data_IF_831062697275
#
_entry.id   IF_831062697275
#
_cell.length_a   1.000
_cell.length_b   1.000
_cell.length_c   1.000
_cell.angle_alpha   90.00
_cell.angle_beta   90.00
_cell.angle_gamma   90.00
#
_symmetry.space_group_name_H-M   'P 1'
#
loop_
_entity.id
_entity.type
_entity.pdbx_description
1 polymer ?
#
# COMPACT_ATOMS: atom_id res chain seq x y z
N UNK A 1 5.97 -15.30 4.70
CA UNK A 1 5.25 -16.69 4.86
C UNK A 1 5.58 -17.69 5.62
N UNK A 2 7.43 -17.75 5.07
CA UNK A 2 8.54 -18.57 5.90
C UNK A 2 8.67 -18.07 6.96
N UNK A 3 9.00 -17.10 7.48
CA UNK A 3 8.94 -16.92 9.17
C UNK A 3 7.56 -17.23 10.31
N UNK A 4 6.71 -16.73 9.45
CA UNK A 4 5.31 -16.51 10.03
C UNK A 4 5.24 -18.33 10.13
N UNK A 5 5.69 -19.37 9.72
CA UNK A 5 5.53 -20.15 10.06
C UNK A 5 6.39 -21.13 10.22
N UNK A 6 7.73 -20.57 10.56
CA UNK A 6 8.96 -21.05 11.65
C UNK A 6 8.42 -20.35 13.38
N UNK A 7 7.54 -19.14 13.19
CA UNK A 7 7.28 -19.06 14.87
C UNK A 7 6.22 -19.58 15.03
N UNK A 8 5.36 -20.03 13.84
CA UNK A 8 3.91 -20.74 14.66
C UNK A 8 4.87 -22.24 15.17
N UNK A 9 5.64 -23.09 14.47
CA UNK A 9 5.82 -24.23 14.82
C UNK A 9 6.78 -23.87 16.06
N UNK A 10 8.05 -22.79 16.38
CA UNK A 10 8.61 -22.33 17.42
C UNK A 10 7.71 -22.19 18.43
N UNK A 11 6.41 -21.41 18.34
CA UNK A 11 5.71 -21.18 19.49
C UNK A 11 5.09 -22.13 19.91
N UNK A 12 4.59 -23.15 19.50
CA UNK A 12 3.83 -23.79 19.19
C UNK A 12 2.12 -23.52 19.37
N UNK A 13 2.13 -22.63 18.25
CA UNK A 13 0.65 -21.97 18.23
C UNK A 13 -0.32 -22.68 17.59
N UNK A 14 -1.75 -22.84 18.29
CA UNK A 14 -2.93 -23.88 18.15
C UNK A 14 -3.00 -24.22 16.51
N UNK A 15 -2.83 -25.48 16.59
CA UNK A 15 -3.25 -25.87 14.58
C UNK A 15 -4.65 -25.61 14.55
N UNK A 16 -4.69 -25.26 13.61
CA UNK A 16 -6.15 -24.73 13.02
C UNK A 16 -6.73 -26.66 12.79
N UNK A 17 -8.16 -26.45 12.56
CA UNK A 17 -8.85 -27.71 12.85
C UNK A 17 -7.81 -28.35 11.05
N UNK A 18 -8.14 -29.81 11.20
CA UNK A 18 -7.56 -30.64 10.26
C UNK A 18 -8.04 -30.61 8.56
N UNK A 19 -7.35 -30.81 7.24
CA UNK A 19 -7.47 -30.19 6.24
C UNK A 19 -8.91 -31.07 6.18
N UNK A 20 -9.64 -30.60 5.32
CA UNK A 20 -11.56 -31.19 4.87
C UNK A 20 -11.68 -30.35 3.51
N UNK A 21 -11.50 -31.56 2.58
CA UNK A 21 -11.81 -31.40 1.37
C UNK A 21 -13.44 -30.60 1.16
N UNK A 22 -14.00 -31.57 1.51
CA UNK A 22 -15.88 -30.77 1.65
C UNK A 22 -15.64 -29.66 2.04
N UNK A 23 -15.12 -29.54 3.06
CA UNK A 23 -15.23 -28.16 3.99
C UNK A 23 -14.44 -26.70 3.02
N UNK A 24 -13.44 -27.30 2.30
CA UNK A 24 -12.76 -26.38 1.33
C UNK A 24 -13.87 -25.88 0.57
N UNK A 25 -13.99 -27.14 -0.08
CA UNK A 25 -15.17 -26.45 -1.95
C UNK A 25 -16.54 -25.98 -1.48
N UNK A 26 -16.95 -26.32 0.19
CA UNK A 26 -18.03 -25.81 0.72
C UNK A 26 -17.69 -24.39 0.54
N UNK A 27 -16.91 -23.79 1.91
CA UNK A 27 -16.49 -22.67 2.00
C UNK A 27 -15.86 -21.97 0.66
N UNK A 28 -15.27 -22.22 -0.03
CA UNK A 28 -15.10 -21.75 -1.85
C UNK A 28 -16.53 -21.36 -2.00
N UNK A 29 -17.58 -22.26 -2.05
CA UNK A 29 -18.86 -21.76 -2.98
C UNK A 29 -19.67 -20.88 -2.04
N UNK A 30 -19.67 -20.94 -0.97
CA UNK A 30 -19.83 -19.49 0.35
C UNK A 30 -19.36 -18.52 -0.34
N UNK A 31 -18.60 -18.40 -0.77
CA UNK A 31 -17.12 -17.32 -0.81
C UNK A 31 -17.07 -16.33 -2.36
N UNK A 32 -17.30 -17.56 -3.45
CA UNK A 32 -17.61 -16.95 -4.29
C UNK A 32 -17.96 -15.58 -4.83
N UNK A 33 -19.14 -15.55 -4.66
CA UNK A 33 -19.31 -14.64 -4.64
C UNK A 33 -18.73 -13.07 -4.24
N UNK A 34 -18.12 -13.10 -3.02
CA UNK A 34 -17.03 -12.10 -2.57
C UNK A 34 -15.61 -11.74 -3.22
N UNK A 35 -15.51 -13.39 -3.65
CA UNK A 35 -13.95 -13.52 -4.44
C UNK A 35 -14.27 -12.91 -6.18
N UNK A 36 -15.82 -13.13 -6.46
CA UNK A 36 -16.07 -11.92 -7.83
C UNK A 36 -15.73 -11.16 -7.87
N UNK A 37 -15.90 -9.79 -6.34
CA UNK A 37 -15.09 -8.96 -6.53
C UNK A 37 -13.88 -8.39 -7.19
N UNK A 38 -12.63 -9.08 -6.31
CA UNK A 38 -11.41 -9.43 -6.57
C UNK A 38 -11.47 -9.56 -8.27
N UNK A 39 -12.00 -10.38 -8.62
CA UNK A 39 -11.70 -11.24 -10.02
C UNK A 39 -12.51 -9.85 -11.48
N UNK A 40 -13.01 -9.19 -10.80
CA UNK A 40 -14.09 -7.70 -10.93
C UNK A 40 -12.53 -6.69 -11.29
N UNK A 41 -12.10 -6.51 -10.13
CA UNK A 41 -11.08 -5.53 -9.85
C UNK A 41 -9.74 -5.89 -10.73
N UNK A 42 -9.61 -6.84 -10.71
CA UNK A 42 -7.96 -7.67 -11.35
C UNK A 42 -7.99 -7.66 -12.97
N UNK A 43 -9.48 -8.24 -13.29
CA UNK A 43 -9.26 -8.46 -14.67
C UNK A 43 -9.32 -7.57 -15.26
N UNK A 44 -10.74 -6.62 -14.54
CA UNK A 44 -11.01 -5.05 -15.13
C UNK A 44 -9.34 -4.35 -15.38
N UNK A 45 -8.59 -3.89 -14.41
CA UNK A 45 -8.03 -3.22 -14.71
C UNK A 45 -6.80 -3.97 -15.47
N UNK A 46 -6.68 -5.44 -15.70
CA UNK A 46 -4.91 -5.84 -16.32
C UNK A 46 -5.86 -6.13 -18.05
N UNK A 47 -6.61 -6.18 -17.80
CA UNK A 47 -7.03 -6.60 -19.53
C UNK A 47 -7.09 -5.19 -20.24
N UNK A 48 -7.03 -4.19 -19.78
CA UNK A 48 -7.16 -2.58 -19.97
C UNK A 48 -8.60 -2.14 -20.61
N UNK A 49 -9.57 -2.95 -20.62
CA UNK A 49 -10.95 -2.56 -20.85
C UNK A 49 -11.44 -2.02 -19.30
N UNK A 50 -10.99 -1.58 -18.27
CA UNK A 50 -11.46 -0.62 -17.24
C UNK A 50 -10.26 0.02 -16.78
N UNK A 51 -10.08 1.47 -16.73
CA UNK A 51 -9.35 1.96 -15.57
C UNK A 51 -9.64 1.47 -14.55
N UNK A 52 -8.44 1.59 -13.14
CA UNK A 52 -8.59 1.27 -12.40
C UNK A 52 -9.70 1.70 -11.41
N UNK A 53 -10.12 3.03 -11.63
CA UNK A 53 -10.91 3.73 -10.97
C UNK A 53 -12.71 2.99 -11.16
N UNK A 54 -12.89 2.86 -12.68
CA UNK A 54 -14.19 1.89 -13.37
C UNK A 54 -14.12 0.51 -12.81
N UNK A 55 -12.94 -0.07 -12.57
CA UNK A 55 -13.11 -1.14 -12.04
C UNK A 55 -13.31 -1.37 -10.55
N UNK A 56 -12.67 -0.35 -10.04
CA UNK A 56 -13.85 -0.64 -8.29
C UNK A 56 -15.37 0.42 -8.20
N UNK A 57 -15.63 1.04 -9.72
CA UNK A 57 -16.55 1.13 -9.40
C UNK A 57 -17.53 0.16 -9.74
N UNK A 58 -17.23 -0.66 -10.74
CA UNK A 58 -18.31 -2.01 -11.13
C UNK A 58 -18.14 -3.24 -9.69
N UNK A 59 -16.95 -3.27 -8.69
CA UNK A 59 -16.97 -3.84 -7.60
C UNK A 59 -17.98 -3.74 -7.03
N UNK A 60 -17.86 -2.28 -6.82
CA UNK A 60 -18.64 -1.75 -5.28
C UNK A 60 -20.22 -2.26 -5.69
N UNK A 61 -20.49 -2.07 -7.05
CA UNK A 61 -21.75 -2.02 -7.61
C UNK A 61 -22.36 -3.46 -7.60
N UNK A 62 -21.41 -4.70 -7.70
CA UNK A 62 -21.02 -5.90 -7.54
C UNK A 62 -21.48 -6.30 -5.85
N UNK A 63 -20.47 -5.92 -4.91
CA UNK A 63 -20.74 -6.14 -3.84
C UNK A 63 -21.95 -5.47 -3.16
N UNK A 64 -22.64 -4.03 -3.47
CA UNK A 64 -23.93 -3.95 -3.44
C UNK A 64 -24.98 -5.04 -3.96
N UNK A 65 -25.12 -5.47 -5.05
CA UNK A 65 -26.04 -6.55 -5.41
C UNK A 65 -25.65 -8.20 -4.36
N UNK A 66 -24.36 -8.59 -4.42
CA UNK A 66 -24.31 -9.51 -3.75
C UNK A 66 -24.83 -9.26 -2.46
N UNK A 67 -24.57 -8.30 -1.40
CA UNK A 67 -24.82 -8.16 -0.11
C UNK A 67 -26.33 -7.83 -0.09
N UNK A 68 -27.05 -7.07 -1.09
CA UNK A 68 -28.49 -6.55 -0.78
C UNK A 68 -29.74 -8.24 -1.01
N UNK A 69 -28.73 -8.88 -2.05
CA UNK A 69 -29.74 -10.04 -2.82
C UNK A 69 -29.56 -11.44 -2.39
N UNK A 70 -27.95 -11.95 -2.41
CA UNK A 70 -27.68 -13.09 -2.10
C UNK A 70 -27.62 -13.13 -0.88
N UNK A 71 -26.80 -12.44 -0.35
CA UNK A 71 -26.12 -12.26 1.80
C UNK A 71 -27.30 -11.63 2.38
N UNK A 72 -28.65 -10.78 1.82
CA UNK A 72 -29.58 -10.74 2.47
C UNK A 72 -29.49 -9.85 3.28
N UNK A 73 -27.95 -9.47 3.60
CA UNK A 73 -27.61 -8.41 4.99
C UNK A 73 -27.75 -7.08 4.79
N UNK A 74 -28.17 -6.37 3.71
CA UNK A 74 -28.29 -4.70 4.02
C UNK A 74 -29.59 -4.64 3.82
N UNK A 75 -29.75 -3.72 5.21
CA UNK A 75 -30.96 -2.82 5.78
C UNK A 75 -30.55 -1.80 5.08
N UNK A 76 -31.94 -0.70 5.00
CA UNK A 76 -32.32 0.35 5.27
C UNK A 76 -31.47 1.19 5.65
N UNK A 77 -30.87 1.24 6.53
CA UNK A 77 -30.20 1.56 7.69
C UNK A 77 -28.86 1.38 8.16
N UNK A 78 -28.36 0.51 7.52
CA UNK A 78 -26.63 -0.34 7.07
C UNK A 78 -26.43 0.53 6.35
N UNK A 79 -27.03 0.83 4.71
CA UNK A 79 -27.15 0.99 3.79
C UNK A 79 -26.71 3.47 4.08
N UNK A 80 -27.73 3.61 4.41
CA UNK A 80 -27.16 4.87 5.48
C UNK A 80 -26.36 5.47 6.02
N UNK A 81 -25.95 4.40 6.74
CA UNK A 81 -24.85 4.51 7.77
C UNK A 81 -23.37 3.77 6.87
N UNK A 82 -23.24 3.23 5.91
CA UNK A 82 -22.02 3.10 4.85
C UNK A 82 -21.85 4.35 3.94
N UNK A 83 -23.25 4.48 3.59
CA UNK A 83 -22.57 6.30 3.00
C UNK A 83 -22.40 6.96 3.51
N UNK A 84 -22.83 7.84 4.46
CA UNK A 84 -22.21 8.31 5.52
C UNK A 84 -20.49 8.46 5.92
N UNK A 85 -20.12 6.70 6.30
CA UNK A 85 -19.35 6.58 6.09
C UNK A 85 -17.93 6.67 5.72
N UNK A 86 -18.92 6.34 3.76
CA UNK A 86 -18.47 7.15 2.51
C UNK A 86 -17.74 8.29 2.26
N UNK A 87 -18.90 9.18 2.54
CA UNK A 87 -18.73 10.63 2.43
C UNK A 87 -17.80 10.80 3.21
N UNK A 88 -17.81 10.83 4.60
CA UNK A 88 -16.96 11.43 5.75
C UNK A 88 -15.33 10.85 5.34
N UNK A 89 -14.96 9.65 5.14
CA UNK A 89 -13.87 9.06 4.72
C UNK A 89 -13.23 10.14 2.77
N UNK A 90 -14.09 9.82 2.43
CA UNK A 90 -14.10 10.88 0.64
C UNK A 90 -14.23 12.12 0.96
N UNK A 91 -14.53 12.91 1.78
CA UNK A 91 -14.61 14.42 1.92
C UNK A 91 -13.05 14.39 2.69
N UNK A 92 -12.64 13.56 3.57
CA UNK A 92 -11.47 14.03 4.28
C UNK A 92 -10.44 13.69 3.21
N UNK A 93 -9.87 12.74 2.21
CA UNK A 93 -9.21 12.39 1.48
C UNK A 93 -9.12 13.70 0.56
N UNK A 94 -10.28 14.09 -0.02
CA UNK A 94 -10.15 15.24 -0.78
C UNK A 94 -9.69 16.58 -0.50
N UNK A 95 -10.39 16.58 1.01
CA UNK A 95 -9.25 17.85 1.58
C UNK A 95 -7.69 18.01 1.61
N UNK A 96 -7.52 16.73 2.19
CA UNK A 96 -5.82 16.34 2.57
C UNK A 96 -5.31 16.60 0.80
N UNK A 97 -5.83 15.92 -0.40
CA UNK A 97 -5.54 16.03 -1.61
C UNK A 97 -5.33 17.59 -2.26
N UNK A 98 -6.37 18.35 -2.11
CA UNK A 98 -6.54 19.43 -2.32
C UNK A 98 -5.47 20.23 -1.53
N UNK A 99 -5.41 20.55 -0.19
CA UNK A 99 -3.95 20.99 0.14
C UNK A 99 -2.99 20.42 -0.25
N UNK A 100 -2.61 19.26 -0.57
CA UNK A 100 -1.02 18.61 -0.89
C UNK A 100 -0.68 19.13 -2.43
N UNK A 101 -1.87 19.53 -3.56
CA UNK A 101 -1.71 19.74 -4.37
C UNK A 101 -1.33 21.04 -4.31
N UNK A 102 -1.98 22.03 -3.71
CA UNK A 102 -1.45 23.43 -3.45
C UNK A 102 -0.19 23.79 -3.02
N UNK A 103 0.06 22.71 -1.99
CA UNK A 103 1.68 22.74 -1.44
C UNK A 103 2.70 21.61 -2.83
N UNK A 104 2.16 20.76 -3.39
CA UNK A 104 3.40 20.66 -4.55
C UNK A 104 2.84 21.85 -5.45
N UNK A 105 2.25 22.43 -5.53
CA UNK A 105 2.45 23.68 -6.91
C UNK A 105 3.54 24.75 -6.01
N UNK A 106 3.38 24.73 -4.68
CA UNK A 106 4.25 25.84 -4.03
C UNK A 106 5.78 25.22 -4.38
N UNK A 107 6.01 23.93 -3.99
CA UNK A 107 7.17 23.52 -3.97
C UNK A 107 8.10 23.32 -5.77
N UNK A 108 6.74 22.94 -6.31
CA UNK A 108 7.19 23.05 -7.94
C UNK A 108 7.72 24.27 -8.24
N UNK A 109 6.83 25.30 -7.61
CA UNK A 109 7.15 26.51 -8.04
C UNK A 109 8.36 27.49 -7.54
N UNK A 110 8.67 26.84 -5.98
CA UNK A 110 9.96 27.57 -5.67
C UNK A 110 11.34 26.15 -6.28
N UNK A 111 10.94 25.71 -6.97
CA UNK A 111 12.22 24.82 -7.67
C UNK A 111 12.54 23.78 -6.62
N UNK A 112 12.29 23.30 -5.83
CA UNK A 112 12.82 22.26 -4.31
C UNK A 112 13.42 21.15 -5.00
N UNK A 113 12.85 20.71 -5.70
CA UNK A 113 13.07 19.26 -6.52
C UNK A 113 14.77 19.51 -7.08
N UNK A 114 15.02 20.72 -7.80
CA UNK A 114 16.36 20.94 -8.46
C UNK A 114 17.15 21.75 -7.27
N UNK A 115 16.73 22.20 -6.21
CA UNK A 115 17.40 22.18 -5.02
C UNK A 115 17.85 21.22 -4.26
N UNK A 116 17.01 20.03 -4.08
CA UNK A 116 17.20 18.89 -3.25
C UNK A 116 18.14 17.95 -4.30
N UNK A 117 17.89 17.53 -5.79
CA UNK A 117 18.71 17.55 -6.54
C UNK A 117 20.04 18.09 -6.66
N UNK A 118 20.63 19.20 -6.84
CA UNK A 118 22.12 19.83 -6.63
C UNK A 118 22.54 19.36 -5.08
N UNK A 119 21.70 19.61 -4.02
CA UNK A 119 22.16 18.91 -2.55
C UNK A 119 22.65 17.44 -2.78
N UNK A 120 21.87 16.81 -3.46
CA UNK A 120 21.90 14.80 -3.49
C UNK A 120 23.40 15.09 -4.00
N UNK A 121 23.64 15.48 -5.69
CA UNK A 121 24.69 15.60 -6.54
C UNK A 121 25.97 15.74 -5.58
N UNK A 122 25.94 17.09 -5.30
CA UNK A 122 26.84 17.53 -4.23
C UNK A 122 27.80 16.50 -3.63
N UNK A 123 26.76 15.39 -2.50
CA UNK A 123 27.00 14.85 -2.09
C UNK A 123 27.62 13.62 -2.62
N UNK A 124 26.83 13.12 -3.45
CA UNK A 124 27.41 11.69 -4.70
C UNK A 124 26.57 12.10 -5.84
N UNK A 125 27.35 11.52 -7.03
CA UNK A 125 27.02 11.34 -8.45
C UNK A 125 26.96 9.88 -8.32
N UNK A 126 27.05 8.64 -7.55
CA UNK A 126 26.93 7.54 -7.33
C UNK A 126 25.04 7.58 -7.56
N UNK A 127 24.30 6.58 -8.43
CA UNK A 127 23.03 6.25 -8.52
C UNK A 127 22.12 5.53 -7.24
N UNK A 128 23.22 4.58 -6.95
CA UNK A 128 22.89 3.28 -6.27
C UNK A 128 22.82 4.47 -4.87
N UNK A 129 23.44 5.29 -4.11
CA UNK A 129 23.76 5.81 -3.41
C UNK A 129 22.66 7.44 -3.33
N UNK A 130 22.16 7.66 -4.15
CA UNK A 130 21.21 8.41 -4.34
C UNK A 130 19.58 7.92 -4.05
N UNK A 131 19.70 6.52 -4.50
CA UNK A 131 18.38 5.68 -4.57
C UNK A 131 18.37 5.19 -3.31
N UNK A 132 19.48 4.84 -2.18
CA UNK A 132 19.49 4.65 -0.59
C UNK A 132 18.56 6.07 -0.24
N UNK A 133 19.48 6.78 -0.31
CA UNK A 133 19.14 8.69 0.32
C UNK A 133 17.61 8.69 -0.01
N UNK A 134 17.13 8.66 -0.66
CA UNK A 134 15.78 8.77 -1.13
C UNK A 134 15.05 7.83 -0.40
N UNK A 135 15.33 6.47 -0.44
CA UNK A 135 14.41 5.51 0.36
C UNK A 135 14.94 5.92 1.70
N UNK A 136 15.62 6.45 2.24
CA UNK A 136 15.25 6.69 3.85
C UNK A 136 15.08 7.68 4.11
N UNK A 137 14.72 8.92 3.25
CA UNK A 137 14.16 9.99 3.73
C UNK A 137 12.41 9.45 3.39
N UNK A 138 12.38 8.12 2.41
CA UNK A 138 10.47 7.94 2.43
C UNK A 138 10.31 7.19 3.36
N UNK A 139 11.14 6.62 4.31
CA UNK A 139 11.13 5.69 5.36
C UNK A 139 10.64 6.86 6.34
N UNK A 140 11.17 7.88 6.93
CA UNK A 140 11.08 8.62 7.70
C UNK A 140 9.78 9.48 7.81
N UNK A 141 9.66 9.80 6.66
CA UNK A 141 8.37 10.35 6.23
C UNK A 141 7.15 9.59 6.48
N UNK A 142 7.50 8.53 5.81
CA UNK A 142 6.15 7.33 6.20
C UNK A 142 6.00 6.99 7.67
N UNK A 143 7.07 7.22 8.30
CA UNK A 143 6.74 6.86 9.81
C UNK A 143 6.05 7.84 10.64
N UNK A 144 5.48 9.16 10.08
CA UNK A 144 5.31 10.41 10.67
C UNK A 144 3.71 10.89 9.85
N UNK A 145 3.58 10.49 8.53
CA UNK A 145 2.58 11.07 7.84
C UNK A 145 1.89 9.77 7.29
N UNK A 146 0.53 9.99 6.94
CA UNK A 146 -0.18 9.26 6.09
C UNK A 146 0.19 8.87 4.27
N UNK A 147 0.57 7.79 4.12
CA UNK A 147 0.48 7.60 2.66
C UNK A 147 0.67 8.26 1.50
N UNK A 148 -1.16 8.28 1.42
CA UNK A 148 -1.49 9.28 0.45
C UNK A 148 -1.11 10.38 0.54
N UNK A 149 -0.95 11.41 1.60
CA UNK A 149 -0.61 12.69 1.84
C UNK A 149 1.42 12.50 0.80
N UNK A 150 1.55 11.49 1.33
CA UNK A 150 3.15 11.60 1.40
C UNK A 150 3.57 11.29 -0.10
N UNK A 151 2.57 10.39 -0.71
CA UNK A 151 2.32 9.90 -2.35
C UNK A 151 3.10 11.31 -2.63
N UNK A 152 1.33 12.42 -2.66
CA UNK A 152 1.35 13.62 -3.44
C UNK A 152 2.34 14.44 -3.03
N UNK A 153 2.91 14.93 -2.41
CA UNK A 153 3.53 15.76 -1.78
C UNK A 153 5.28 15.23 -2.36
N UNK A 154 5.41 13.87 -2.32
CA UNK A 154 7.00 13.72 -2.79
C UNK A 154 7.43 13.01 -4.09
N UNK A 155 6.07 12.78 -4.11
CA UNK A 155 6.47 12.35 -5.80
C UNK A 155 7.05 13.70 -6.99
N UNK A 156 6.54 14.42 -7.05
CA UNK A 156 7.06 15.80 -7.99
C UNK A 156 8.00 16.21 -7.51
N UNK A 157 8.65 15.76 -6.44
CA UNK A 157 10.02 16.09 -5.55
C UNK A 157 11.10 15.20 -6.50
N UNK A 158 11.34 13.88 -6.00
CA UNK A 158 11.83 12.67 -6.20
C UNK A 158 11.89 12.18 -7.31
N UNK A 159 11.02 11.87 -8.04
CA UNK A 159 10.51 11.12 -9.71
C UNK A 159 11.57 11.73 -10.17
N UNK A 160 11.55 13.12 -10.47
CA UNK A 160 12.06 14.14 -11.63
C UNK A 160 14.02 13.13 -11.20
N UNK A 161 14.44 13.39 -9.89
CA UNK A 161 15.78 12.95 -9.48
C UNK A 161 15.82 11.61 -10.21
N UNK A 162 15.32 10.71 -9.43
CA UNK A 162 15.21 8.90 -10.23
C UNK A 162 15.11 8.70 -11.12
N UNK A 163 14.17 9.86 -12.50
CA UNK A 163 14.56 9.60 -13.75
C UNK A 163 15.75 9.91 -14.12
N UNK A 164 16.22 11.31 -13.36
CA UNK A 164 17.82 11.60 -14.47
C UNK A 164 18.95 10.90 -13.64
N UNK A 165 18.80 9.77 -12.87
CA UNK A 165 19.41 8.41 -12.65
C UNK A 165 18.94 6.88 -13.49
N UNK A 166 17.94 7.60 -14.33
CA UNK A 166 17.66 6.34 -15.38
C UNK A 166 17.03 5.57 -14.56
N UNK A 167 16.26 5.60 -13.37
CA UNK A 167 14.82 4.53 -13.13
C UNK A 167 13.64 5.33 -13.46
N UNK A 168 13.04 4.26 -13.75
CA UNK A 168 11.71 4.33 -14.46
C UNK A 168 10.66 4.87 -13.83
N UNK A 169 9.78 5.53 -14.14
CA UNK A 169 8.45 6.10 -13.52
C UNK A 169 7.87 4.71 -12.98
N UNK A 170 7.42 3.89 -13.22
CA UNK A 170 6.77 2.53 -13.11
C UNK A 170 7.21 2.07 -11.54
N UNK A 171 8.51 1.72 -12.09
CA UNK A 171 9.74 1.32 -11.32
C UNK A 171 9.85 2.04 -9.93
N UNK A 172 9.93 3.39 -10.35
CA UNK A 172 10.06 4.07 -9.22
C UNK A 172 8.83 4.25 -7.98
N UNK A 173 7.78 4.31 -8.63
CA UNK A 173 6.21 4.07 -8.21
C UNK A 173 5.66 2.87 -6.97
N UNK A 174 6.67 1.84 -7.31
CA UNK A 174 6.65 0.94 -6.87
C UNK A 174 7.24 0.69 -5.56
N UNK A 175 8.59 1.11 -5.80
CA UNK A 175 9.97 1.23 -4.73
C UNK A 175 9.32 2.18 -3.93
N UNK A 176 8.48 3.62 -3.98
CA UNK A 176 8.08 4.70 -2.94
C UNK A 176 6.62 3.78 -2.53
N UNK A 177 5.72 3.17 -3.40
CA UNK A 177 4.38 2.72 -2.14
C UNK A 177 5.05 1.43 -1.11
N UNK A 178 5.84 0.96 -1.62
CA UNK A 178 6.60 -0.25 -0.74
C UNK A 178 7.34 0.28 0.48
N UNK A 179 7.80 1.47 0.17
CA UNK A 179 8.93 2.12 1.23
C UNK A 179 7.67 3.00 2.26
N UNK A 180 7.25 3.67 1.66
CA UNK A 180 5.83 4.37 2.67
C UNK A 180 4.82 3.12 3.67
N UNK A 181 4.56 2.10 2.92
CA UNK A 181 4.07 0.91 3.38
C UNK A 181 4.83 0.41 4.99
N UNK A 182 6.36 0.14 4.31
CA UNK A 182 7.37 0.41 5.49
C UNK A 182 7.01 1.21 6.29
N UNK A 183 7.29 2.69 6.09
CA UNK A 183 7.19 3.11 7.01
C UNK A 183 5.80 3.67 8.10
N UNK A 184 4.88 3.41 7.35
CA UNK A 184 3.40 3.14 7.88
C UNK A 184 3.51 1.81 9.46
N UNK A 185 4.07 0.85 9.32
CA UNK A 185 4.01 0.18 10.32
C UNK A 185 5.76 0.05 10.92
N UNK A 186 6.36 0.93 10.99
CA UNK A 186 7.07 1.65 11.88
C UNK A 186 7.23 2.94 12.78
N UNK A 187 7.62 2.56 14.10
CA UNK A 187 7.79 3.89 14.85
C UNK A 187 8.03 4.89 14.35
N UNK A 188 7.55 6.04 14.94
CA UNK A 188 7.26 6.71 16.07
C UNK A 188 5.54 6.65 15.90
N UNK A 189 5.01 6.54 14.77
CA UNK A 189 3.32 6.85 14.84
C UNK A 189 3.33 5.79 14.27
N UNK A 190 3.53 4.84 13.08
CA UNK A 190 2.96 3.80 12.73
C UNK A 190 1.47 4.10 12.09
N UNK A 191 0.93 4.64 11.49
CA UNK A 191 -0.45 4.35 11.06
C UNK A 191 -1.21 3.08 11.15
N UNK A 192 -0.49 2.10 10.71
CA UNK A 192 -1.35 0.79 10.25
C UNK A 192 -0.92 -0.24 11.43
N UNK A 193 0.07 0.15 12.43
CA UNK A 193 0.53 -0.23 13.94
C UNK A 193 -0.34 0.25 14.96
N UNK A 194 -0.72 1.62 14.98
CA UNK A 194 -1.62 2.04 16.07
C UNK A 194 -2.79 1.20 15.58
N UNK A 195 -3.57 1.06 14.16
CA UNK A 195 -4.74 0.79 13.71
C UNK A 195 -5.07 -1.04 14.47
N UNK A 196 -3.76 -1.75 14.12
CA UNK A 196 -3.10 -3.24 15.42
C UNK A 196 -3.55 -2.94 16.52
N UNK A 197 -3.25 -2.19 17.12
CA UNK A 197 -3.08 -1.94 18.55
C UNK A 197 -4.38 -1.72 19.12
N UNK A 198 -5.11 -0.79 18.69
CA UNK A 198 -6.88 -0.55 18.83
C UNK A 198 -7.18 -2.22 18.19
N UNK A 199 -7.47 -2.88 17.36
CA UNK A 199 -8.03 -3.44 17.52
C UNK A 199 -7.57 -4.73 18.18
N UNK A 200 -6.32 -5.25 17.95
CA UNK A 200 -5.94 -6.96 19.10
C UNK A 200 -5.86 -6.15 20.23
N UNK A 201 -5.90 -4.79 21.19
CA UNK A 201 -5.66 -4.71 22.36
C UNK A 201 -4.37 -5.24 23.22
N UNK A 202 -3.50 -5.31 22.19
CA UNK A 202 -1.83 -5.32 22.45
C UNK A 202 -1.22 -4.31 22.53
N UNK A 203 -0.26 -4.26 23.65
CA UNK A 203 0.49 -2.82 23.53
C UNK A 203 1.32 -2.64 22.55
N UNK A 204 1.55 -1.19 22.45
CA UNK A 204 2.95 -1.06 20.75
C UNK A 204 3.67 -1.34 21.28
N UNK A 205 4.47 -1.17 22.74
CA UNK A 205 5.64 -1.72 22.77
C UNK A 205 6.05 -2.71 22.39
N UNK A 206 5.26 -4.29 22.86
CA UNK A 206 5.33 -5.31 22.40
C UNK A 206 5.16 -6.12 21.08
N UNK A 207 4.25 -5.17 20.52
CA UNK A 207 3.81 -5.13 19.08
C UNK A 207 5.23 -4.54 17.97
N UNK A 208 5.66 -3.91 18.61
CA UNK A 208 7.31 -3.24 17.98
C UNK A 208 8.19 -4.62 18.06
N UNK A 209 8.59 -5.07 19.08
CA UNK A 209 9.59 -6.36 19.25
C UNK A 209 9.23 -7.11 18.84
N UNK A 210 8.11 -7.21 18.24
CA UNK A 210 7.79 -8.78 17.72
C UNK A 210 7.70 -8.55 16.11
N UNK A 211 7.87 -7.41 15.71
CA UNK A 211 7.40 -6.86 14.18
C UNK A 211 9.07 -6.89 13.74
N UNK A 212 10.12 -6.35 14.82
CA UNK A 212 11.77 -6.46 14.21
C UNK A 212 12.14 -7.32 13.23
N UNK A 213 11.42 -8.64 12.81
CA UNK A 213 12.41 -9.54 12.28
C UNK A 213 11.57 -9.02 10.44
N UNK A 214 10.28 -8.60 10.70
CA UNK A 214 9.34 -8.45 9.31
C UNK A 214 10.23 -7.00 9.38
N UNK A 215 10.32 -6.10 9.80
CA UNK A 215 10.90 -4.86 9.22
C UNK A 215 12.27 -5.28 8.60
N UNK A 216 13.11 -6.12 9.33
CA UNK A 216 14.50 -6.48 8.11
C UNK A 216 14.01 -6.78 7.18
N UNK A 217 13.32 -7.84 7.33
CA UNK A 217 12.74 -8.67 5.80
C UNK A 217 12.26 -8.00 5.12
N UNK A 218 11.54 -6.98 5.42
CA UNK A 218 10.76 -5.84 4.73
C UNK A 218 11.96 -4.93 3.97
N UNK A 219 13.08 -4.55 4.83
CA UNK A 219 14.05 -3.74 4.55
C UNK A 219 14.78 -4.64 3.70
N UNK A 220 14.91 -5.66 3.53
CA UNK A 220 15.81 -6.30 2.76
C UNK A 220 15.41 -6.52 1.43
N UNK A 221 13.75 -6.73 1.17
CA UNK A 221 13.13 -6.46 0.16
C UNK A 221 12.76 -5.30 -0.70
N UNK A 222 12.63 -4.55 0.27
CA UNK A 222 13.28 -2.87 -0.62
C UNK A 222 14.24 -3.00 -1.29
N UNK A 223 15.22 -2.91 -0.13
CA UNK A 223 16.78 -3.10 -1.15
C UNK A 223 16.64 -4.18 -2.70
N UNK A 224 16.30 -5.26 -2.42
CA UNK A 224 16.04 -6.10 -3.76
C UNK A 224 14.97 -5.90 -4.43
N UNK A 225 13.95 -4.94 -4.60
CA UNK A 225 13.20 -4.38 -5.55
C UNK A 225 13.76 -3.47 -6.16
N UNK A 226 14.62 -2.62 -4.71
CA UNK A 226 15.39 -1.25 -5.66
C UNK A 226 16.54 -1.70 -6.76
N UNK A 227 17.37 -2.71 -6.64
CA UNK A 227 18.37 -2.39 -7.17
C UNK A 227 17.86 -3.65 -8.23
N UNK A 228 16.55 -4.39 -8.30
CA UNK A 228 16.08 -5.35 -9.06
C UNK A 228 15.30 -5.55 -9.81
N UNK A 229 15.33 -4.37 -10.77
CA UNK A 229 14.02 -4.11 -11.81
C UNK A 229 13.75 -5.41 -12.46
N UNK A 230 13.97 -6.05 -12.81
CA UNK A 230 13.12 -6.96 -13.21
C UNK A 230 12.56 -7.64 -12.53
N UNK A 231 12.10 -8.03 -11.46
CA UNK A 231 11.59 -8.58 -10.41
C UNK A 231 10.21 -7.89 -10.24
N UNK A 232 9.38 -6.41 -10.36
CA UNK A 232 8.99 -5.73 -10.69
C UNK A 232 8.30 -5.22 -11.50
N UNK A 233 9.03 -5.17 -12.81
CA UNK A 233 9.10 -4.95 -14.02
C UNK A 233 8.51 -5.73 -15.20
N UNK A 234 8.38 -7.03 -14.39
CA UNK A 234 8.37 -8.30 -15.07
C UNK A 234 6.24 -8.42 -15.76
N UNK A 235 5.62 -7.82 -14.53
CA UNK A 235 4.53 -7.81 -14.86
C UNK A 235 4.15 -6.90 -15.58
N UNK A 236 4.57 -5.79 -15.44
CA UNK A 236 4.67 -4.43 -16.20
C UNK A 236 4.45 -4.57 -17.73
N UNK A 237 6.11 -5.07 -18.35
CA UNK A 237 6.21 -5.72 -19.54
C UNK A 237 5.62 -6.60 -20.09
N UNK A 238 4.83 -7.29 -19.43
CA UNK A 238 3.85 -8.67 -19.82
C UNK A 238 2.60 -8.29 -20.31
N UNK A 239 1.79 -7.07 -19.80
CA UNK A 239 0.83 -6.33 -20.28
C UNK A 239 0.73 -5.47 -20.98
N UNK A 240 2.26 -4.49 -21.19
CA UNK A 240 2.18 -3.76 -22.15
C UNK A 240 2.43 -3.99 -23.63
#
# INVERSE_FOLDING_TARGET
MIYSFYCAVKRGYPKGDAFNLVRLIKTFFSSFWGLMTLVIIIVGATTGVFTATESAAIAILWALFVTTFIYRDMTPKRFWDLLDRCVTTASRLLVVMGVSASFGFVIAYLRVPQMLSSLIYNVTENPIVIMLIINLILILLGMIMDMGSILIITTPIFLPIAMSIGVDPVHFGIIMIFNLAIGMMTPPVGGALMIGHLISGVKLERMYVTLIPFFIIMGVTLIVITFFPAIVMTLPNLIS
#
